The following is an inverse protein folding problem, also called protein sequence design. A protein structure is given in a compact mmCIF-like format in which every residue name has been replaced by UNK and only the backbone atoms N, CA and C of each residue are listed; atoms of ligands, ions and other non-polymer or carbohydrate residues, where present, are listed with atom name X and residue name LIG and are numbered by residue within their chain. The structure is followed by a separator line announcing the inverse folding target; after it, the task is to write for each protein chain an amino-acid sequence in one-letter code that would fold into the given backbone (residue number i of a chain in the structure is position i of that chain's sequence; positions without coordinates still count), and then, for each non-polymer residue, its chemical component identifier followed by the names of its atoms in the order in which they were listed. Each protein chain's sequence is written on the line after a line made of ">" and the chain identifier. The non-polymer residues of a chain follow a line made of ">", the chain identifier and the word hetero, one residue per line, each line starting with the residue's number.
data_IF_655202729649
#
_entry.id   IF_655202729649
#
_cell.length_a   1.000
_cell.length_b   1.000
_cell.length_c   1.000
_cell.angle_alpha   90.00
_cell.angle_beta   90.00
_cell.angle_gamma   90.00
#
_symmetry.space_group_name_H-M   'P 1'
#
loop_
_entity.id
_entity.type
_entity.pdbx_description
1 polymer ?
#
# COMPACT_ATOMS: atom_id res chain seq x y z
N UNK A 1 -52.51 -57.87 22.79
CA UNK A 1 -51.89 -58.25 21.37
C UNK A 1 -52.23 -57.57 20.39
N UNK A 2 -50.70 -57.12 20.45
CA UNK A 2 -50.16 -55.66 18.74
C UNK A 2 -51.00 -54.76 18.56
N UNK A 3 -49.94 -54.08 19.49
CA UNK A 3 -49.07 -52.74 18.61
C UNK A 3 -49.99 -52.02 17.41
N UNK A 4 -50.67 -50.92 17.31
CA UNK A 4 -49.99 -49.16 17.17
C UNK A 4 -49.25 -48.68 15.92
N UNK A 5 -50.71 -48.52 15.34
CA UNK A 5 -50.04 -47.75 14.26
C UNK A 5 -50.43 -46.02 14.67
N UNK A 6 -49.61 -45.24 13.77
CA UNK A 6 -49.26 -44.25 13.31
C UNK A 6 -48.56 -43.10 14.15
N UNK A 7 -46.82 -42.95 13.91
CA UNK A 7 -46.57 -41.95 13.27
C UNK A 7 -46.95 -40.63 13.51
N UNK A 8 -46.06 -39.55 14.72
CA UNK A 8 -46.01 -38.50 14.21
C UNK A 8 -44.63 -37.76 15.38
N UNK A 9 -43.99 -36.57 14.71
CA UNK A 9 -42.90 -35.82 15.41
C UNK A 9 -41.52 -36.22 15.10
N UNK A 10 -40.34 -35.45 14.58
CA UNK A 10 -40.37 -33.73 14.64
C UNK A 10 -38.45 -33.88 14.23
N UNK A 11 -38.29 -33.31 13.96
CA UNK A 11 -36.95 -32.34 13.47
C UNK A 11 -35.70 -32.94 13.22
N UNK A 12 -35.54 -32.60 11.83
CA UNK A 12 -34.21 -32.55 10.99
C UNK A 12 -33.33 -31.60 11.94
N UNK A 13 -32.44 -32.22 13.02
CA UNK A 13 -31.18 -31.45 13.73
C UNK A 13 -30.83 -31.04 12.79
N UNK A 14 -29.94 -29.50 13.19
CA UNK A 14 -28.86 -28.35 12.61
C UNK A 14 -27.57 -29.47 12.31
N UNK A 15 -26.88 -29.54 10.91
CA UNK A 15 -25.15 -29.47 11.17
C UNK A 15 -25.45 -28.16 10.51
N UNK A 16 -25.24 -27.29 11.72
CA UNK A 16 -23.79 -26.12 11.02
C UNK A 16 -22.53 -26.53 10.42
N UNK A 17 -22.57 -26.87 9.19
CA UNK A 17 -21.31 -26.14 8.30
C UNK A 17 -21.06 -24.70 8.58
N UNK A 18 -20.26 -24.30 9.37
CA UNK A 18 -19.56 -23.27 9.18
C UNK A 18 -18.72 -23.14 7.84
N UNK A 19 -19.38 -23.11 6.65
CA UNK A 19 -18.76 -22.67 5.60
C UNK A 19 -18.22 -21.28 6.00
N UNK A 20 -16.63 -21.48 6.59
CA UNK A 20 -16.44 -20.14 6.71
C UNK A 20 -16.33 -19.40 5.16
N UNK A 21 -17.13 -18.62 4.87
CA UNK A 21 -17.47 -17.88 3.44
C UNK A 21 -16.14 -16.40 4.44
N UNK A 22 -15.17 -17.22 3.63
CA UNK A 22 -13.98 -15.94 3.74
C UNK A 22 -14.22 -15.18 2.70
N UNK A 23 -14.72 -13.69 3.37
CA UNK A 23 -15.04 -12.29 2.78
C UNK A 23 -14.39 -11.96 1.65
N UNK A 24 -14.02 -11.92 0.48
CA UNK A 24 -13.37 -11.88 -0.66
C UNK A 24 -14.25 -10.36 -0.49
N UNK A 25 -13.20 -9.31 -0.32
CA UNK A 25 -13.51 -8.28 -0.13
C UNK A 25 -13.73 -7.76 -1.64
N UNK A 26 -14.91 -7.74 -1.92
CA UNK A 26 -15.71 -7.19 -3.33
C UNK A 26 -15.07 -5.65 -3.24
N UNK A 27 -14.65 -5.20 -4.35
CA UNK A 27 -13.40 -4.12 -4.81
C UNK A 27 -14.41 -3.77 -5.24
N UNK A 28 -15.30 -2.22 -5.13
CA UNK A 28 -15.61 -1.08 -5.70
C UNK A 28 -15.88 -0.91 -6.94
N UNK A 29 -16.61 -1.00 -8.10
CA UNK A 29 -16.26 -0.44 -9.29
C UNK A 29 -15.40 0.69 -9.21
N UNK A 30 -15.80 1.67 -8.37
CA UNK A 30 -14.86 3.97 -8.06
C UNK A 30 -13.27 3.33 -7.56
N UNK A 31 -12.60 1.84 -6.85
CA UNK A 31 -12.01 1.62 -6.77
C UNK A 31 -10.93 1.17 -8.13
N UNK A 32 -11.47 0.38 -8.69
CA UNK A 32 -10.91 -0.15 -9.87
C UNK A 32 -10.18 1.36 -10.85
N UNK A 33 -11.41 2.20 -11.10
CA UNK A 33 -11.69 2.92 -11.74
C UNK A 33 -10.17 3.64 -11.53
N UNK A 34 -9.78 4.45 -10.00
CA UNK A 34 -8.62 4.85 -9.82
C UNK A 34 -7.73 4.33 -9.62
N UNK A 35 -7.57 2.90 -9.86
CA UNK A 35 -6.53 2.14 -10.08
C UNK A 35 -5.88 2.56 -11.56
N UNK A 36 -7.06 2.32 -13.01
CA UNK A 36 -6.91 2.82 -14.31
C UNK A 36 -6.35 3.71 -14.42
N UNK A 37 -6.83 5.17 -13.44
CA UNK A 37 -6.42 6.41 -13.56
C UNK A 37 -5.13 6.47 -13.15
N UNK A 38 -5.02 6.62 -11.85
CA UNK A 38 -3.38 6.25 -11.22
C UNK A 38 -2.28 5.51 -12.30
N UNK A 39 -2.51 4.78 -12.88
CA UNK A 39 -1.71 4.06 -13.16
C UNK A 39 -1.83 3.93 -14.84
N UNK A 40 -2.99 5.08 -15.70
CA UNK A 40 -2.59 5.32 -16.89
C UNK A 40 -1.37 6.05 -17.82
N UNK A 41 -0.98 5.37 -18.30
CA UNK A 41 0.59 6.10 -19.08
C UNK A 41 1.60 5.36 -18.05
N UNK A 42 1.30 4.22 -17.05
CA UNK A 42 2.43 3.41 -16.53
C UNK A 42 2.89 2.01 -17.35
N UNK A 43 4.42 2.27 -17.68
CA UNK A 43 4.42 0.86 -18.31
C UNK A 43 4.12 -0.27 -17.16
N UNK A 44 3.63 -1.46 -17.50
CA UNK A 44 3.67 -2.66 -16.84
C UNK A 44 5.03 -3.36 -15.98
N UNK A 45 6.16 -3.12 -16.92
CA UNK A 45 7.30 -3.15 -15.45
C UNK A 45 7.05 -2.20 -14.05
N UNK A 46 7.21 -0.86 -14.46
CA UNK A 46 6.75 -0.29 -13.29
C UNK A 46 5.72 -0.76 -12.55
N UNK A 47 4.74 -1.46 -12.32
CA UNK A 47 3.49 -2.08 -11.77
C UNK A 47 3.89 -2.80 -10.86
N UNK A 48 4.75 -3.75 -11.52
CA UNK A 48 5.16 -5.02 -10.42
C UNK A 48 6.51 -4.26 -9.73
N UNK A 49 6.68 -5.68 -9.13
CA UNK A 49 7.97 -5.29 -7.81
C UNK A 49 8.21 -4.25 -7.07
N UNK A 50 8.97 -4.04 -6.71
CA UNK A 50 9.68 -2.83 -5.58
C UNK A 50 9.92 -1.31 -6.67
N UNK A 51 9.21 -0.17 -6.55
CA UNK A 51 9.38 0.87 -7.59
C UNK A 51 10.95 1.24 -7.28
N UNK A 52 10.64 1.72 -5.49
CA UNK A 52 11.79 2.18 -5.32
C UNK A 52 13.11 1.02 -4.77
N UNK A 53 14.03 1.00 -5.60
CA UNK A 53 15.64 -0.22 -5.56
C UNK A 53 15.59 -1.34 -6.54
N UNK A 54 14.39 -1.57 -7.25
CA UNK A 54 14.48 -2.26 -8.75
C UNK A 54 14.39 -1.11 -9.78
N UNK A 55 13.65 -0.38 -9.81
CA UNK A 55 12.94 -0.01 -10.60
C UNK A 55 14.06 1.55 -11.08
N UNK A 56 13.71 2.24 -9.86
CA UNK A 56 14.24 3.61 -9.47
C UNK A 56 15.38 3.05 -8.95
N UNK A 57 16.58 3.64 -9.05
CA UNK A 57 17.89 3.15 -8.33
C UNK A 57 18.02 4.74 -7.20
N UNK A 58 18.20 3.93 -6.01
CA UNK A 58 18.14 4.92 -4.94
C UNK A 58 19.61 5.10 -4.39
N UNK A 59 20.08 6.14 -4.68
CA UNK A 59 21.20 6.94 -3.75
C UNK A 59 21.48 7.70 -2.60
N UNK A 60 20.52 7.69 -1.79
CA UNK A 60 20.04 7.68 -0.39
C UNK A 60 18.56 7.74 0.16
N UNK A 61 18.61 6.83 1.04
CA UNK A 61 17.68 7.38 2.14
C UNK A 61 18.05 7.61 3.28
N UNK A 62 16.55 8.87 3.83
CA UNK A 62 17.14 9.38 5.06
C UNK A 62 15.58 9.75 5.60
N UNK A 63 15.51 9.09 7.18
CA UNK A 63 14.15 9.38 7.99
C UNK A 63 13.98 10.30 8.07
N UNK A 64 12.79 11.26 7.96
CA UNK A 64 12.29 12.53 8.60
C UNK A 64 11.57 12.70 9.58
N UNK A 65 11.81 13.58 10.11
CA UNK A 65 11.66 13.94 11.66
C UNK A 65 11.13 14.80 11.83
N UNK A 66 9.51 15.12 12.11
CA UNK A 66 9.08 16.57 13.10
C UNK A 66 9.59 16.74 14.53
N UNK A 67 9.78 18.23 14.99
CA UNK A 67 9.99 18.01 16.14
C UNK A 67 8.78 18.77 16.87
N UNK A 68 8.46 18.50 17.73
CA UNK A 68 6.91 18.76 18.55
C UNK A 68 7.16 19.44 19.88
N UNK A 69 6.60 19.95 20.12
CA UNK A 69 6.13 20.47 21.78
C UNK A 69 7.50 21.24 22.07
N UNK A 70 7.83 22.12 23.07
CA UNK A 70 8.55 22.48 23.80
C UNK A 70 9.76 21.32 24.17
N UNK A 71 9.53 20.24 24.38
CA UNK A 71 10.53 18.99 25.09
C UNK A 71 11.36 18.33 23.77
N UNK A 72 10.92 19.08 22.26
CA UNK A 72 11.99 18.69 21.18
C UNK A 72 11.34 17.30 20.70
N UNK A 73 10.39 16.91 21.29
CA UNK A 73 10.34 15.11 20.93
C UNK A 73 10.17 14.81 19.36
N UNK A 74 10.91 14.20 18.63
CA UNK A 74 10.94 13.79 17.37
C UNK A 74 10.13 12.62 17.29
N UNK A 75 9.03 13.20 16.24
CA UNK A 75 8.18 12.38 15.87
C UNK A 75 8.42 11.63 14.20
N UNK A 76 8.45 10.60 13.72
CA UNK A 76 8.71 10.07 12.66
C UNK A 76 7.51 10.88 11.40
N UNK A 77 7.85 11.78 10.46
CA UNK A 77 6.77 11.75 9.17
C UNK A 77 6.54 11.12 8.49
N UNK A 78 7.86 10.65 8.13
CA UNK A 78 8.42 9.35 7.07
C UNK A 78 9.84 9.49 6.70
N UNK A 79 10.04 9.28 5.19
CA UNK A 79 11.15 9.47 4.22
C UNK A 79 11.24 9.84 3.53
N UNK A 80 12.75 10.61 3.13
CA UNK A 80 13.19 11.06 2.05
C UNK A 80 14.26 9.84 1.13
N UNK A 81 13.90 9.57 0.17
CA UNK A 81 14.83 8.86 -1.10
C UNK A 81 15.30 9.85 -2.13
N UNK A 82 16.80 9.72 -2.45
CA UNK A 82 17.10 10.51 -3.41
C UNK A 82 17.36 9.64 -4.61
N UNK A 83 16.46 9.93 -5.61
CA UNK A 83 16.89 9.08 -7.00
C UNK A 83 17.54 9.62 -8.08
N UNK A 84 18.76 9.30 -8.23
CA UNK A 84 19.43 9.84 -9.75
C UNK A 84 18.68 10.41 -11.32
N UNK A 85 18.48 11.26 -11.69
CA UNK A 85 18.37 11.18 -12.87
C UNK A 85 18.67 10.23 -13.67
N UNK A 86 17.60 9.53 -14.69
CA UNK A 86 18.78 8.89 -15.70
C UNK A 86 17.92 9.31 -17.04
N UNK A 87 18.11 9.65 -18.30
CA UNK A 87 18.03 10.31 -19.31
C UNK A 87 16.41 9.57 -19.61
N UNK A 88 15.66 10.45 -20.15
CA UNK A 88 14.21 10.59 -20.48
C UNK A 88 13.42 9.78 -19.09
N UNK A 89 14.13 9.93 -17.60
CA UNK A 89 13.01 10.21 -16.76
C UNK A 89 12.99 11.61 -15.98
N UNK A 90 11.54 11.75 -16.04
CA UNK A 90 11.21 12.77 -15.33
C UNK A 90 10.66 12.85 -13.85
N UNK A 91 11.03 14.34 -13.05
CA UNK A 91 10.23 14.20 -11.58
C UNK A 91 8.38 13.65 -12.31
N UNK A 92 7.88 14.16 -13.03
CA UNK A 92 6.45 13.48 -13.13
C UNK A 92 6.38 12.10 -13.84
N UNK A 93 7.08 11.35 -14.29
CA UNK A 93 6.89 9.93 -14.62
C UNK A 93 6.92 9.28 -12.99
N UNK A 94 8.48 10.01 -12.22
CA UNK A 94 8.59 9.03 -11.21
C UNK A 94 7.28 8.96 -10.02
N UNK A 95 6.95 10.21 -10.00
CA UNK A 95 5.99 10.71 -9.25
C UNK A 95 3.96 9.45 -9.94
N UNK A 96 4.02 9.72 -11.16
CA UNK A 96 2.73 8.86 -11.65
C UNK A 96 2.81 7.43 -11.48
N UNK A 97 4.16 6.40 -11.70
CA UNK A 97 4.05 5.68 -11.46
C UNK A 97 4.07 4.95 -9.77
N UNK A 98 4.71 5.96 -8.78
CA UNK A 98 4.47 6.19 -7.48
C UNK A 98 2.82 6.34 -7.19
N UNK A 99 2.19 7.06 -7.67
CA UNK A 99 0.60 6.89 -7.56
C UNK A 99 0.01 5.81 -8.01
N UNK A 100 0.65 5.21 -8.96
CA UNK A 100 0.04 4.33 -9.54
C UNK A 100 0.06 2.98 -8.47
N UNK A 101 1.59 2.61 -8.10
CA UNK A 101 1.44 2.00 -7.00
C UNK A 101 0.68 1.76 -5.47
N UNK A 102 0.60 3.17 -4.92
CA UNK A 102 0.01 3.53 -4.23
C UNK A 102 -1.62 3.07 -4.43
N UNK A 103 -2.13 3.52 -5.41
CA UNK A 103 -3.77 2.93 -5.91
C UNK A 103 -3.77 1.63 -5.73
N UNK A 104 -2.88 0.83 -6.32
CA UNK A 104 -2.72 -0.65 -6.29
C UNK A 104 -2.83 -0.86 -5.13
N UNK A 105 -2.06 -1.11 -4.27
CA UNK A 105 -1.97 -1.33 -3.21
C UNK A 105 -3.12 -0.83 -2.22
N UNK A 106 -3.92 0.13 -2.54
CA UNK A 106 -4.93 0.82 -1.54
C UNK A 106 -6.07 -0.35 -2.16
N UNK A 107 -6.06 -0.38 -3.43
CA UNK A 107 -7.38 -1.71 -3.67
C UNK A 107 -6.90 -3.29 -4.29
N UNK A 108 -5.92 -3.47 -4.32
CA UNK A 108 -5.49 -4.80 -4.33
C UNK A 108 -5.23 -5.70 -2.84
N UNK A 109 -4.47 -4.96 -1.71
CA UNK A 109 -3.61 -5.42 -0.52
C UNK A 109 -2.85 -6.38 -1.03
N UNK A 110 -2.30 -6.59 -1.98
CA UNK A 110 -1.14 -7.18 -2.28
C UNK A 110 0.12 -6.33 -2.58
N UNK A 111 0.51 -5.79 -1.18
CA UNK A 111 1.66 -4.76 -1.17
C UNK A 111 2.82 -5.93 -0.78
N UNK A 112 4.01 -5.65 -0.91
CA UNK A 112 5.14 -6.22 -0.70
C UNK A 112 5.56 -5.63 0.73
N UNK A 113 5.78 -6.42 1.47
CA UNK A 113 5.77 -6.10 3.10
C UNK A 113 7.09 -5.39 3.49
N UNK A 114 8.07 -5.30 2.74
CA UNK A 114 9.31 -4.31 2.05
C UNK A 114 8.88 -2.68 1.91
N UNK A 115 8.10 -2.93 1.06
CA UNK A 115 7.99 -1.62 0.15
C UNK A 115 7.20 -0.27 1.21
N UNK A 116 7.90 1.34 1.36
CA UNK A 116 7.53 1.83 1.85
C UNK A 116 5.77 2.45 1.37
N UNK A 117 5.69 2.38 -0.05
CA UNK A 117 4.45 2.71 -0.62
C UNK A 117 3.32 1.62 -0.17
N UNK A 118 3.83 0.18 0.04
CA UNK A 118 2.84 -0.73 0.56
C UNK A 118 1.89 -0.22 2.10
N UNK A 119 2.77 0.55 2.37
CA UNK A 119 2.50 1.48 3.98
C UNK A 119 0.92 1.69 3.72
N UNK A 120 -0.24 1.39 4.53
CA UNK A 120 -1.89 2.26 4.29
C UNK A 120 -1.66 3.65 4.53
N UNK A 121 -2.62 4.65 3.80
CA UNK A 121 -2.12 6.23 4.42
C UNK A 121 -0.85 6.52 3.91
N UNK A 122 0.27 6.19 3.61
CA UNK A 122 1.40 6.44 2.91
C UNK A 122 0.95 7.68 1.50
N UNK A 123 1.70 8.69 1.56
CA UNK A 123 1.38 9.80 0.27
C UNK A 123 2.62 10.06 -0.20
N UNK A 124 3.45 10.32 -1.09
CA UNK A 124 4.28 10.30 -2.33
C UNK A 124 4.20 11.84 -2.88
N UNK A 125 5.47 12.41 -2.91
CA UNK A 125 5.72 13.48 -3.41
C UNK A 125 7.50 13.64 -4.34
N UNK A 126 7.14 14.14 -5.21
CA UNK A 126 7.91 14.62 -6.25
C UNK A 126 8.59 15.31 -6.20
N UNK A 127 9.94 15.87 -6.11
CA UNK A 127 10.41 17.13 -6.53
C UNK A 127 11.77 17.01 -7.64
N UNK A 128 12.02 17.69 -8.32
CA UNK A 128 13.36 17.63 -8.58
C UNK A 128 14.12 18.72 -7.61
N UNK A 129 15.89 18.01 -7.53
CA UNK A 129 16.57 18.40 -7.21
C UNK A 129 18.35 17.75 -7.73
N UNK A 130 19.01 18.95 -7.99
CA UNK A 130 19.93 19.15 -8.51
C UNK A 130 20.29 17.97 -9.83
N UNK A 131 20.97 16.81 -9.42
CA UNK A 131 20.84 15.99 -10.38
C UNK A 131 20.30 14.51 -10.26
N UNK A 132 19.34 14.83 -9.70
CA UNK A 132 17.88 14.08 -9.61
C UNK A 132 16.79 14.36 -9.32
N UNK A 133 15.76 13.47 -8.06
CA UNK A 133 15.21 13.69 -7.53
C UNK A 133 14.90 13.37 -5.96
N UNK A 134 14.03 14.36 -5.31
CA UNK A 134 13.50 13.72 -3.63
C UNK A 134 12.12 13.40 -3.84
N UNK A 135 12.23 11.93 -3.68
CA UNK A 135 11.30 11.34 -3.09
C UNK A 135 10.63 11.25 -1.94
N UNK A 136 9.57 12.17 -1.54
CA UNK A 136 8.87 12.13 -0.18
C UNK A 136 7.91 11.00 0.20
N UNK A 137 8.10 10.19 0.71
CA UNK A 137 6.84 9.53 1.38
C UNK A 137 6.62 9.68 2.46
N UNK A 138 5.37 10.04 2.93
CA UNK A 138 4.81 10.37 4.23
C UNK A 138 3.08 9.64 4.97
N UNK A 139 3.12 9.99 6.33
CA UNK A 139 1.64 9.61 6.26
C UNK A 139 1.65 10.32 7.92
N UNK A 140 0.47 11.15 7.75
CA UNK A 140 -0.23 11.50 8.96
C UNK A 140 -0.20 10.62 10.38
N UNK A 141 -0.38 9.09 10.32
CA UNK A 141 -0.26 8.57 11.00
C UNK A 141 0.97 7.93 11.92
N UNK A 142 0.78 7.50 12.99
CA UNK A 142 2.32 8.10 13.64
C UNK A 142 3.14 6.82 13.41
N UNK A 143 1.92 5.66 13.40
CA UNK A 143 2.75 4.12 13.07
C UNK A 143 3.04 3.93 11.78
N UNK A 144 2.09 4.33 10.55
CA UNK A 144 2.67 3.95 9.41
C UNK A 144 3.54 5.28 9.25
N UNK A 145 3.59 6.30 9.42
CA UNK A 145 4.92 7.07 8.96
C UNK A 145 6.29 6.45 9.84
N UNK A 146 6.18 5.69 10.78
CA UNK A 146 7.38 5.10 11.68
C UNK A 146 7.70 3.99 10.49
N UNK A 147 6.85 3.01 10.06
CA UNK A 147 6.80 1.52 9.44
C UNK A 147 7.29 2.56 7.74
N UNK A 148 7.12 3.34 7.26
CA UNK A 148 7.20 4.33 6.19
C UNK A 148 8.87 4.38 6.40
N UNK A 149 9.29 5.02 7.32
CA UNK A 149 11.06 5.41 7.58
C UNK A 149 11.83 4.26 7.47
N UNK A 150 11.18 3.22 8.86
CA UNK A 150 11.79 1.28 8.63
C UNK A 150 12.22 1.21 7.34
N UNK A 151 10.86 0.99 6.47
CA UNK A 151 10.90 0.04 5.67
C UNK A 151 11.97 0.73 4.41
N UNK A 152 11.82 2.37 4.14
CA UNK A 152 12.73 3.06 3.33
C UNK A 152 14.18 3.17 3.75
N UNK A 153 15.00 2.64 4.57
CA UNK A 153 15.87 2.90 5.36
C UNK A 153 16.63 1.30 4.67
N UNK A 154 15.41 0.45 4.46
CA UNK A 154 16.03 -1.01 4.35
C UNK A 154 16.21 -1.24 2.64
N UNK A 155 15.42 -0.60 2.15
CA UNK A 155 15.71 -0.38 0.45
C UNK A 155 16.94 -0.41 -0.08
#
# INVERSE_FOLDING_TARGET
>A
MKAILSVIAIASTAIAGCATTQASASRTPTDLATVENACAYVPDELRDGLLFGEHFEIASARVVHQRVGKQNVRRYVGAELFVPSKPGVSASHVAQAAQCQLARYATEGRAEDRDPLAVRGASVSVKERGTGFVVRITSPDRDAAKAIAERSVSL
#
